data_IF_855783184966
#
_entry.id   IF_855783184966
#
_cell.length_a   1.000
_cell.length_b   1.000
_cell.length_c   1.000
_cell.angle_alpha   90.00
_cell.angle_beta   90.00
_cell.angle_gamma   90.00
#
_symmetry.space_group_name_H-M   'P 1'
#
loop_
_entity.id
_entity.type
_entity.pdbx_description
1 polymer ?
#
# COMPACT_ATOMS: atom_id res chain seq x y z
N UNK A 1 -20.50 3.48 -14.24
CA UNK A 1 -20.66 4.66 -13.44
C UNK A 1 -18.81 4.84 -13.95
N UNK A 2 -18.84 6.16 -14.79
CA UNK A 2 -17.59 6.75 -15.07
C UNK A 2 -16.83 7.59 -14.36
N UNK A 3 -16.51 7.50 -12.90
CA UNK A 3 -16.10 8.37 -12.11
C UNK A 3 -14.43 8.65 -13.01
N UNK A 4 -14.15 9.94 -13.21
CA UNK A 4 -12.95 10.61 -13.01
C UNK A 4 -11.26 9.89 -12.03
N UNK A 5 -10.49 9.47 -12.46
CA UNK A 5 -9.52 8.50 -11.40
C UNK A 5 -8.90 10.08 -11.06
N UNK A 6 -8.49 10.20 -9.49
CA UNK A 6 -7.59 11.27 -9.15
C UNK A 6 -6.03 10.65 -9.49
N UNK A 7 -5.96 11.87 -9.51
CA UNK A 7 -3.96 11.78 -9.86
C UNK A 7 -2.92 11.51 -8.28
N UNK A 8 -4.00 11.21 -7.26
CA UNK A 8 -3.76 11.37 -5.78
C UNK A 8 -4.64 9.69 -5.30
N UNK A 9 -4.15 9.13 -4.45
CA UNK A 9 -5.29 8.14 -3.33
C UNK A 9 -4.39 8.16 -1.98
N UNK A 10 -5.40 7.68 -1.09
CA UNK A 10 -4.56 7.36 0.38
C UNK A 10 -4.77 5.63 0.64
N UNK A 11 -3.71 5.90 1.05
CA UNK A 11 -3.33 4.81 1.66
C UNK A 11 -2.23 4.52 2.91
N UNK A 12 -2.36 3.03 3.16
CA UNK A 12 -0.95 3.00 4.44
C UNK A 12 0.43 2.95 4.26
N UNK A 13 1.42 3.32 4.54
CA UNK A 13 2.59 3.38 4.26
C UNK A 13 3.40 3.09 5.30
N UNK A 14 4.79 1.90 5.01
CA UNK A 14 5.28 1.76 5.55
C UNK A 14 6.96 2.39 5.98
N UNK A 15 6.82 2.77 7.07
CA UNK A 15 7.98 4.05 7.06
C UNK A 15 9.31 3.29 7.37
N UNK A 16 9.20 2.43 7.65
CA UNK A 16 10.40 1.48 8.33
C UNK A 16 10.15 0.69 9.11
N UNK A 17 11.42 -0.60 9.62
CA UNK A 17 11.17 -1.85 10.63
C UNK A 17 10.60 -1.20 12.14
N UNK A 18 10.23 -1.89 12.71
CA UNK A 18 9.71 -1.41 13.78
C UNK A 18 7.73 -1.95 14.32
N UNK A 19 7.76 -1.26 15.56
CA UNK A 19 6.21 -1.20 16.06
C UNK A 19 5.66 -0.75 15.07
N UNK A 20 3.69 -1.01 15.63
CA UNK A 20 3.03 0.14 14.32
C UNK A 20 3.01 1.18 14.13
N UNK A 21 3.57 1.84 14.57
CA UNK A 21 4.32 3.36 14.40
C UNK A 21 5.19 3.77 13.53
N UNK A 22 5.23 2.80 12.81
CA UNK A 22 5.67 2.58 11.22
C UNK A 22 4.67 2.35 10.53
N UNK A 23 3.68 2.09 10.38
CA UNK A 23 2.45 2.37 9.51
C UNK A 23 1.85 3.97 9.22
N UNK A 24 1.59 4.40 8.83
CA UNK A 24 1.60 5.48 8.24
C UNK A 24 0.14 5.93 7.18
N UNK A 25 -0.85 6.50 7.62
CA UNK A 25 -1.94 6.48 6.59
C UNK A 25 -1.49 7.92 6.00
N UNK A 26 -1.87 7.78 4.63
CA UNK A 26 -1.59 9.14 3.78
C UNK A 26 -2.48 9.15 2.78
N UNK A 27 -2.95 10.30 2.47
CA UNK A 27 -4.07 10.78 1.60
C UNK A 27 -3.37 11.45 0.04
N UNK A 28 -2.00 11.36 0.48
CA UNK A 28 -1.15 12.16 -1.18
C UNK A 28 -0.63 11.53 -1.75
N UNK A 29 -0.52 10.08 -1.86
CA UNK A 29 0.07 9.10 -2.85
C UNK A 29 -0.32 9.23 -4.03
N UNK A 30 0.98 9.21 -4.93
CA UNK A 30 -0.06 9.05 -6.89
C UNK A 30 0.03 8.00 -6.68
N UNK A 31 -1.53 8.18 -7.55
CA UNK A 31 -2.46 7.15 -8.25
C UNK A 31 -1.15 6.68 -9.01
N UNK A 32 -1.36 5.16 -9.75
CA UNK A 32 -0.31 4.67 -9.98
C UNK A 32 -0.83 4.65 -11.89
N UNK A 33 -0.44 5.26 -12.82
CA UNK A 33 -0.63 4.28 -14.13
C UNK A 33 -0.31 3.26 -14.90
N UNK A 34 -1.45 2.32 -15.28
CA UNK A 34 -1.05 0.80 -15.93
C UNK A 34 -0.06 1.22 -16.49
N UNK A 35 0.74 0.10 -16.85
CA UNK A 35 1.68 -0.14 -18.46
C UNK A 35 0.80 -1.04 -19.01
N UNK A 36 1.09 -1.06 -20.16
CA UNK A 36 0.56 -2.37 -21.21
C UNK A 36 0.49 -3.72 -20.51
N UNK A 37 -0.87 -4.28 -20.49
CA UNK A 37 -0.87 -5.65 -20.19
C UNK A 37 -1.55 -5.15 -18.32
N UNK A 38 -1.21 -4.06 -17.35
CA UNK A 38 -1.43 -4.00 -16.37
C UNK A 38 -2.99 -3.18 -16.14
N UNK A 39 -3.92 -3.49 -15.29
CA UNK A 39 -5.09 -3.13 -14.56
C UNK A 39 -4.84 -2.12 -13.50
N UNK A 40 -5.84 -0.89 -13.86
CA UNK A 40 -6.02 -0.01 -12.22
C UNK A 40 -6.94 -0.48 -11.89
N UNK A 41 -7.00 -1.02 -10.17
CA UNK A 41 -8.23 -1.39 -9.65
C UNK A 41 -8.74 -0.63 -8.34
N UNK A 42 -9.83 -0.24 -8.07
CA UNK A 42 -10.28 0.52 -6.74
C UNK A 42 -10.50 -0.67 -5.83
N UNK A 43 -9.80 -0.36 -4.94
CA UNK A 43 -9.36 -1.66 -3.85
C UNK A 43 -10.86 -0.86 -3.00
N UNK A 44 -11.74 -1.88 -2.81
CA UNK A 44 -13.18 -2.29 -1.97
C UNK A 44 -12.59 -2.65 -0.50
N UNK A 45 -11.81 -3.53 -0.77
CA UNK A 45 -11.34 -4.69 0.53
C UNK A 45 -9.68 -5.04 0.34
N UNK A 46 -9.21 -5.09 1.39
CA UNK A 46 -7.99 -5.94 1.23
C UNK A 46 -7.86 -6.72 3.06
N UNK A 47 -7.24 -8.17 2.52
CA UNK A 47 -6.44 -8.76 3.50
C UNK A 47 -5.65 -8.37 3.78
N UNK A 48 -5.90 -8.52 5.85
CA UNK A 48 -4.18 -9.03 6.21
C UNK A 48 -3.57 -10.12 6.45
N UNK A 49 -2.79 -10.07 6.46
CA UNK A 49 -1.67 -11.20 6.34
C UNK A 49 -0.40 -11.30 7.23
N UNK A 50 0.06 -12.40 8.15
CA UNK A 50 1.17 -12.11 8.53
C UNK A 50 2.01 -11.72 8.09
N UNK A 51 2.17 -12.17 6.82
CA UNK A 51 3.35 -11.36 5.55
C UNK A 51 3.55 -9.87 5.61
N UNK A 52 1.94 -9.09 6.25
CA UNK A 52 2.47 -7.77 6.37
C UNK A 52 2.78 -7.73 7.48
N UNK A 53 3.06 -7.66 9.01
CA UNK A 53 3.70 -7.93 10.02
C UNK A 53 5.18 -8.47 10.24
N UNK A 54 5.56 -9.45 9.42
CA UNK A 54 6.65 -10.31 9.44
C UNK A 54 7.78 -8.99 8.37
N UNK A 55 7.15 -8.19 7.36
CA UNK A 55 7.73 -7.54 6.22
C UNK A 55 8.23 -6.03 7.36
N UNK A 56 7.25 -6.01 7.98
CA UNK A 56 7.43 -4.50 8.99
C UNK A 56 8.31 -4.71 10.10
N UNK A 57 8.44 -5.81 10.42
CA UNK A 57 9.07 -6.95 11.84
C UNK A 57 10.82 -6.79 11.10
N UNK A 58 11.02 -6.78 9.98
CA UNK A 58 12.08 -7.07 9.29
C UNK A 58 12.25 -8.65 9.55
N UNK A 59 11.45 -9.47 9.81
CA UNK A 59 11.82 -10.58 10.26
C UNK A 59 12.59 -11.71 8.91
N UNK A 60 12.29 -11.19 7.75
CA UNK A 60 12.96 -11.80 6.48
C UNK A 60 14.74 -11.41 6.39
N UNK A 61 15.00 -10.20 6.80
CA UNK A 61 16.09 -9.81 7.14
C UNK A 61 17.12 -10.21 8.05
N UNK A 62 16.82 -11.38 8.27
CA UNK A 62 17.83 -11.99 9.83
C UNK A 62 18.44 -13.46 8.48
N UNK A 63 19.15 -13.04 8.03
CA UNK A 63 20.23 -14.07 7.42
C UNK A 63 21.92 -13.58 7.86
#
# INVERSE_FOLDING_TARGET
MNRLISDTMSGVVLMGHGGPEMLQWRDDLPTPRPGPGDVLIRITAAAVNNTDVNTRLAWYSKG
#
